data_IF_602617904063
#
_entry.id   IF_602617904063
#
_cell.length_a   1.000
_cell.length_b   1.000
_cell.length_c   1.000
_cell.angle_alpha   90.00
_cell.angle_beta   90.00
_cell.angle_gamma   90.00
#
_symmetry.space_group_name_H-M   'P 1'
#
loop_
_entity.id
_entity.type
_entity.pdbx_description
1 polymer ?
#
# COMPACT_ATOMS: atom_id res chain seq x y z
N UNK A 1 -6.84 -14.71 13.61
CA UNK A 1 -5.86 -13.23 12.70
C UNK A 1 -4.64 -13.37 13.30
N UNK A 2 -3.83 -13.22 13.17
CA UNK A 2 -2.89 -12.73 13.56
C UNK A 2 -2.21 -10.99 13.88
N UNK A 3 -1.27 -10.69 14.75
CA UNK A 3 -0.90 -8.81 14.90
C UNK A 3 0.04 -9.00 14.89
N UNK A 4 0.42 -7.39 14.19
CA UNK A 4 1.86 -7.03 13.86
C UNK A 4 1.91 -5.25 14.75
N UNK A 5 2.51 -4.74 15.06
CA UNK A 5 2.97 -3.61 15.52
C UNK A 5 3.18 -1.96 14.62
N UNK A 6 1.95 -1.68 14.69
CA UNK A 6 1.92 -0.38 13.71
C UNK A 6 1.87 1.17 14.62
N UNK A 7 3.84 1.26 15.21
CA UNK A 7 4.22 2.07 15.71
C UNK A 7 3.31 2.79 16.89
N UNK A 8 3.09 3.72 16.69
CA UNK A 8 2.26 4.29 18.05
C UNK A 8 0.83 4.15 18.04
N UNK A 9 0.22 3.74 16.92
CA UNK A 9 -1.31 3.15 16.67
C UNK A 9 -1.23 1.62 17.58
N UNK A 10 -0.22 0.60 18.03
CA UNK A 10 -0.15 -0.05 18.90
C UNK A 10 -0.06 -1.51 17.84
N UNK A 11 -0.90 -2.28 18.78
CA UNK A 11 -0.99 -3.80 17.42
C UNK A 11 -2.80 -3.53 16.63
N UNK A 12 -1.98 -4.00 15.54
CA UNK A 12 -2.84 -4.40 14.09
C UNK A 12 -2.64 -5.35 13.84
N UNK A 13 -4.05 -5.69 12.95
CA UNK A 13 -4.40 -7.22 12.20
C UNK A 13 -2.84 -7.39 11.06
N UNK A 14 -2.45 -8.46 11.19
CA UNK A 14 -1.26 -8.55 9.89
C UNK A 14 -1.99 -8.74 8.61
N UNK A 15 -3.13 -8.13 8.27
CA UNK A 15 -3.95 -7.85 7.59
C UNK A 15 -4.39 -6.90 7.32
N UNK A 16 -4.22 -5.57 6.55
CA UNK A 16 -5.11 -5.02 6.07
C UNK A 16 -6.14 -4.40 5.33
N UNK A 17 -7.45 -4.08 5.09
CA UNK A 17 -8.05 -4.21 3.41
C UNK A 17 -7.65 -2.74 3.09
N UNK A 18 -7.41 -3.06 1.80
CA UNK A 18 -6.71 -2.39 0.24
C UNK A 18 -8.22 -1.42 -0.11
N UNK A 19 -8.54 -0.34 0.20
CA UNK A 19 -9.44 0.20 -0.58
C UNK A 19 -9.56 0.39 -2.18
N UNK A 20 -7.96 0.22 -3.27
CA UNK A 20 -8.27 -0.36 -4.25
C UNK A 20 -9.02 -1.06 -5.21
N UNK A 21 -9.26 -2.41 -4.48
CA UNK A 21 -10.56 -2.87 -4.80
C UNK A 21 -11.69 -3.17 -4.48
N UNK A 22 -11.92 -2.36 -3.71
CA UNK A 22 -13.06 -1.61 -3.15
C UNK A 22 -13.69 -0.92 -4.23
N UNK A 23 -12.94 -0.14 -4.38
CA UNK A 23 -13.00 1.01 -5.33
C UNK A 23 -12.69 0.95 -6.65
N UNK A 24 -12.82 -0.56 -7.24
CA UNK A 24 -12.97 -0.77 -8.46
C UNK A 24 -11.69 -0.56 -9.26
N UNK A 25 -10.70 0.14 -8.56
CA UNK A 25 -9.43 0.20 -9.16
C UNK A 25 -8.75 -1.36 -9.77
N UNK A 26 -9.05 -2.33 -9.20
CA UNK A 26 -8.68 -3.35 -10.21
C UNK A 26 -9.35 -4.53 -11.19
N UNK A 27 -10.22 -3.87 -11.49
CA UNK A 27 -11.20 -4.30 -11.62
C UNK A 27 -13.31 -3.72 -11.09
N UNK A 28 -13.54 -4.66 -11.95
CA UNK A 28 -15.46 -3.99 -11.61
C UNK A 28 -15.42 -5.06 -10.73
N UNK A 29 -16.46 -4.39 -9.43
CA UNK A 29 -17.39 -5.07 -8.60
C UNK A 29 -18.37 -4.02 -8.47
N UNK A 30 -20.00 -4.72 -7.88
CA UNK A 30 -21.19 -3.89 -7.44
C UNK A 30 -20.78 -3.02 -5.91
N UNK A 31 -21.33 -2.28 -6.23
CA UNK A 31 -21.33 -1.73 -4.82
C UNK A 31 -21.80 -2.42 -3.25
N UNK A 32 -22.78 -3.11 -4.02
CA UNK A 32 -23.30 -4.08 -3.04
C UNK A 32 -21.99 -4.89 -2.33
N UNK A 33 -21.70 -5.50 -3.56
CA UNK A 33 -20.18 -7.03 -2.75
C UNK A 33 -19.25 -5.60 -1.96
N UNK A 34 -18.75 -4.36 -2.39
CA UNK A 34 -17.65 -3.88 -2.09
C UNK A 34 -17.72 -3.50 -0.77
N UNK A 35 -19.32 -3.24 -0.65
CA UNK A 35 -20.26 -2.46 0.76
C UNK A 35 -20.26 -4.23 2.06
N UNK A 36 -20.35 -5.20 1.42
CA UNK A 36 -20.28 -6.44 2.12
C UNK A 36 -18.71 -7.37 2.50
N UNK A 37 -18.05 -7.11 1.34
CA UNK A 37 -16.46 -7.11 1.55
C UNK A 37 -16.39 -6.28 2.58
N UNK A 38 -16.13 -4.90 2.76
CA UNK A 38 -16.08 -3.95 4.15
C UNK A 38 -16.36 -4.62 5.12
N UNK A 39 -17.61 -5.02 5.66
CA UNK A 39 -18.10 -5.71 6.83
C UNK A 39 -17.75 -6.81 7.17
N UNK A 40 -17.24 -7.80 6.01
CA UNK A 40 -16.76 -9.03 6.03
C UNK A 40 -15.43 -8.92 6.59
N UNK A 41 -14.72 -8.41 6.62
CA UNK A 41 -13.37 -8.05 6.61
C UNK A 41 -13.45 -7.63 7.83
N UNK A 42 -13.78 -6.96 8.50
CA UNK A 42 -14.00 -6.17 9.55
C UNK A 42 -14.50 -7.59 11.11
N UNK A 43 -15.84 -8.00 10.12
CA UNK A 43 -15.62 -9.68 10.81
C UNK A 43 -14.61 -10.48 10.51
N UNK A 44 -14.11 -10.56 9.95
CA UNK A 44 -13.23 -11.27 10.11
C UNK A 44 -12.00 -11.18 10.65
N UNK A 45 -12.09 -10.02 11.81
CA UNK A 45 -11.13 -9.30 12.56
C UNK A 45 -10.25 -8.65 11.66
N UNK A 46 -10.31 -7.90 10.80
CA UNK A 46 -9.45 -6.58 9.84
C UNK A 46 -9.68 -5.59 10.93
N UNK A 47 -8.56 -5.23 11.47
CA UNK A 47 -8.78 -3.97 12.43
C UNK A 47 -7.57 -2.48 11.78
N UNK A 48 -7.79 -2.58 10.23
CA UNK A 48 -7.37 -1.37 9.40
C UNK A 48 -7.77 -1.35 8.29
N UNK A 49 -8.33 -0.20 7.81
CA UNK A 49 -8.49 -0.05 6.61
C UNK A 49 -7.85 1.39 5.53
N UNK A 50 -7.24 0.99 4.58
CA UNK A 50 -5.97 2.09 3.82
C UNK A 50 -7.16 2.37 2.51
N UNK A 51 -7.51 3.53 2.72
CA UNK A 51 -8.17 4.24 1.62
C UNK A 51 -7.28 5.23 0.66
N UNK A 52 -7.80 5.68 -0.33
CA UNK A 52 -7.43 7.18 -0.96
C UNK A 52 -8.53 7.88 -1.49
N UNK A 53 -8.17 8.91 -2.11
CA UNK A 53 -9.39 9.90 -2.54
C UNK A 53 -9.59 9.19 -4.16
N UNK A 54 -8.15 9.00 -4.40
CA UNK A 54 -7.74 8.19 -6.09
C UNK A 54 -8.30 6.94 -6.02
N UNK A 55 -9.05 6.25 -5.03
CA UNK A 55 -9.41 5.21 -5.35
C UNK A 55 -11.01 5.30 -6.00
N UNK A 56 -11.28 5.93 -6.62
CA UNK A 56 -12.55 6.01 -7.25
C UNK A 56 -13.71 6.08 -6.48
N UNK A 57 -14.46 5.02 -6.21
CA UNK A 57 -15.82 5.21 -5.10
C UNK A 57 -15.62 4.86 -3.92
N UNK A 58 -14.27 4.01 -3.57
CA UNK A 58 -13.70 3.89 -2.40
C UNK A 58 -14.44 4.40 -0.91
N UNK A 59 -14.07 5.75 -0.85
CA UNK A 59 -14.48 6.54 0.43
C UNK A 59 -15.59 6.89 0.26
N UNK A 60 -16.34 6.82 -0.73
CA UNK A 60 -18.01 7.00 -0.44
C UNK A 60 -18.52 6.01 -0.05
N UNK A 61 -18.22 4.49 -0.82
CA UNK A 61 -18.54 2.85 -0.72
C UNK A 61 -18.30 2.84 1.11
N UNK A 62 -17.27 3.75 1.67
CA UNK A 62 -16.87 3.19 2.89
C UNK A 62 -17.98 4.05 3.71
N UNK A 63 -18.14 5.38 3.56
CA UNK A 63 -18.89 6.41 4.28
C UNK A 63 -20.10 5.87 4.31
N UNK A 64 -20.82 5.00 3.51
CA UNK A 64 -22.51 4.89 2.83
C UNK A 64 -22.08 3.68 3.76
N UNK A 65 -21.37 2.29 3.71
CA UNK A 65 -21.34 1.68 4.57
C UNK A 65 -21.32 1.39 6.06
N UNK A 66 -20.62 2.59 6.48
CA UNK A 66 -20.74 2.47 7.97
C UNK A 66 -21.09 3.36 8.58
N UNK A 67 -22.13 4.44 7.48
CA UNK A 67 -23.09 5.38 8.38
C UNK A 67 -22.45 6.51 9.37
N UNK A 68 -21.18 6.49 9.67
CA UNK A 68 -20.37 7.05 10.76
C UNK A 68 -20.27 6.14 11.85
N UNK A 69 -20.79 5.15 11.76
CA UNK A 69 -20.76 3.66 13.42
C UNK A 69 -19.86 3.10 13.00
N UNK A 70 -18.37 3.49 12.72
CA UNK A 70 -17.34 1.97 12.94
C UNK A 70 -17.26 2.19 14.23
N UNK A 71 -16.92 0.40 14.13
CA UNK A 71 -16.12 -0.21 15.20
C UNK A 71 -14.92 0.25 15.82
N UNK A 72 -15.13 0.87 16.90
CA UNK A 72 -14.26 1.66 17.75
C UNK A 72 -12.92 1.21 17.62
N UNK A 73 -12.84 -0.01 17.23
CA UNK A 73 -11.10 -1.03 17.45
C UNK A 73 -10.87 -1.31 15.84
N UNK A 74 -11.88 -0.42 14.67
CA UNK A 74 -11.40 -0.17 13.71
C UNK A 74 -10.88 0.97 12.91
N UNK A 75 -9.42 1.07 12.59
CA UNK A 75 -8.79 1.96 12.26
C UNK A 75 -8.75 2.30 11.05
N UNK A 76 -8.57 3.75 10.64
CA UNK A 76 -8.88 3.97 8.79
C UNK A 76 -7.37 4.98 8.64
N UNK A 77 -6.64 4.88 7.44
CA UNK A 77 -6.18 5.38 6.71
C UNK A 77 -6.15 5.63 5.17
N UNK A 78 -6.34 7.07 5.05
CA UNK A 78 -6.18 7.22 3.81
C UNK A 78 -4.96 8.23 3.49
N UNK A 79 -4.74 8.90 2.16
CA UNK A 79 -3.98 9.32 1.37
C UNK A 79 -4.06 10.46 0.54
N UNK A 80 -2.65 11.10 0.19
CA UNK A 80 -3.70 12.55 -0.56
C UNK A 80 -2.15 12.84 -1.70
N UNK A 81 -2.39 12.96 -2.84
CA UNK A 81 -1.68 12.85 -4.09
C UNK A 81 -1.67 14.42 -4.54
N UNK A 82 -0.50 14.51 -3.74
CA UNK A 82 -0.15 16.34 -3.32
C UNK A 82 0.32 16.54 -4.66
N UNK A 83 1.49 16.31 -4.97
CA UNK A 83 2.27 16.45 -6.62
C UNK A 83 3.24 17.59 -6.21
N UNK A 84 3.40 18.35 -6.83
CA UNK A 84 4.53 19.69 -6.64
C UNK A 84 3.37 20.43 -6.95
N UNK A 85 3.17 21.57 -5.57
CA UNK A 85 2.32 22.57 -5.81
C UNK A 85 3.57 23.80 -6.13
N UNK A 86 2.20 24.86 -6.15
CA UNK A 86 3.24 26.28 -5.98
C UNK A 86 3.67 26.30 -4.69
N UNK A 87 4.69 26.97 -4.38
CA UNK A 87 5.24 27.08 -3.28
C UNK A 87 4.39 27.67 -1.77
N UNK A 88 4.04 27.61 -0.66
CA UNK A 88 3.03 27.92 0.17
C UNK A 88 2.32 27.29 0.37
N UNK A 89 1.50 26.36 -1.05
CA UNK A 89 0.16 25.92 -1.23
C UNK A 89 0.17 24.53 -0.60
N UNK A 90 0.96 23.92 -0.13
CA UNK A 90 1.18 22.27 0.35
C UNK A 90 0.14 22.25 1.69
N UNK A 91 0.12 23.25 2.27
CA UNK A 91 -0.44 22.74 3.89
C UNK A 91 -1.64 22.93 3.44
N UNK A 92 -2.58 23.89 2.46
CA UNK A 92 -3.83 24.42 2.36
C UNK A 92 -4.43 23.04 1.36
N UNK A 93 -3.85 22.85 0.39
CA UNK A 93 -3.92 21.54 -0.07
C UNK A 93 -4.25 20.52 0.33
N UNK A 94 -3.23 19.83 1.24
CA UNK A 94 -3.10 18.88 2.13
C UNK A 94 -4.43 18.93 2.93
N UNK A 95 -4.92 19.67 3.72
CA UNK A 95 -5.99 20.04 4.59
C UNK A 95 -7.25 20.07 3.87
N UNK A 96 -7.25 20.64 2.75
CA UNK A 96 -8.99 20.53 1.90
C UNK A 96 -8.82 19.23 1.64
N UNK A 97 -8.42 18.07 1.32
CA UNK A 97 -8.05 16.93 0.70
C UNK A 97 -8.48 16.32 1.77
N UNK A 98 -7.74 16.35 3.19
CA UNK A 98 -8.21 15.53 4.52
C UNK A 98 -9.70 15.66 5.00
N UNK A 99 -10.27 17.25 4.90
CA UNK A 99 -11.24 17.49 5.08
C UNK A 99 -12.48 16.77 4.30
N UNK A 100 -12.65 17.09 2.71
CA UNK A 100 -13.30 16.23 1.78
C UNK A 100 -13.10 15.29 2.06
N UNK A 101 -11.95 14.18 2.64
CA UNK A 101 -12.21 12.52 2.69
C UNK A 101 -12.51 12.24 4.08
N UNK A 102 -12.64 12.92 4.76
CA UNK A 102 -13.35 12.73 6.37
C UNK A 102 -14.78 12.57 6.29
N UNK A 103 -15.16 14.45 5.62
CA UNK A 103 -16.56 14.27 5.04
C UNK A 103 -17.20 13.23 4.63
N UNK A 104 -16.47 12.80 3.33
CA UNK A 104 -17.04 11.54 2.22
C UNK A 104 -17.37 10.14 3.28
N UNK A 105 -16.19 10.23 4.28
CA UNK A 105 -16.12 8.98 4.58
C UNK A 105 -16.91 8.99 6.23
N UNK A 106 -17.77 10.22 6.46
CA UNK A 106 -18.20 10.37 7.83
C UNK A 106 -17.55 10.10 8.95
N UNK A 107 -15.96 10.81 8.73
CA UNK A 107 -15.09 10.29 10.11
C UNK A 107 -14.56 11.55 10.45
N UNK A 108 -14.47 11.41 12.13
CA UNK A 108 -13.52 12.68 12.56
C UNK A 108 -12.05 12.88 12.28
N UNK A 109 -11.30 12.08 12.07
CA UNK A 109 -10.30 12.12 12.09
C UNK A 109 -9.48 10.82 11.49
N UNK A 110 -8.53 10.66 10.67
CA UNK A 110 -7.79 9.68 9.98
C UNK A 110 -6.84 8.89 11.44
N UNK A 111 -6.53 7.94 11.21
CA UNK A 111 -5.62 7.24 12.07
C UNK A 111 -4.51 7.71 11.59
N UNK A 112 -3.62 7.32 10.35
CA UNK A 112 -2.67 7.36 9.18
C UNK A 112 -2.90 7.80 8.40
N UNK A 113 -2.36 9.01 7.91
CA UNK A 113 -2.84 9.79 6.44
C UNK A 113 -1.10 9.41 5.97
N UNK A 114 -1.06 8.88 5.04
CA UNK A 114 -0.27 9.12 3.66
C UNK A 114 0.12 9.82 2.88
N UNK A 115 1.21 10.23 2.23
CA UNK A 115 1.63 11.58 1.31
C UNK A 115 1.93 10.05 0.27
N UNK A 116 0.54 10.20 -0.92
CA UNK A 116 0.66 9.53 -2.12
C UNK A 116 1.61 9.38 -2.97
N UNK A 117 1.89 10.65 -3.05
CA UNK A 117 2.95 11.49 -4.29
C UNK A 117 4.16 10.79 -3.93
N UNK A 118 5.06 10.43 -4.80
CA UNK A 118 5.98 10.02 -5.40
C UNK A 118 7.26 11.14 -4.28
N UNK A 119 8.60 10.82 -3.36
CA UNK A 119 9.50 12.05 -2.96
C UNK A 119 10.64 11.59 -4.20
N UNK A 120 11.02 12.92 -4.53
CA UNK A 120 12.32 12.87 -5.72
C UNK A 120 13.13 13.93 -5.96
N UNK A 121 14.58 13.96 -5.63
CA UNK A 121 15.06 14.92 -5.48
C UNK A 121 14.98 16.13 -6.39
N UNK A 122 15.64 17.41 -6.61
CA UNK A 122 14.95 18.78 -7.63
C UNK A 122 15.69 18.06 -8.85
N UNK A 123 14.74 18.45 -9.67
CA UNK A 123 14.91 18.46 -11.15
C UNK A 123 15.52 16.81 -11.59
N UNK A 124 14.70 16.18 -11.03
CA UNK A 124 14.61 14.57 -11.32
C UNK A 124 13.94 13.92 -12.93
N UNK A 125 14.53 13.74 -13.56
CA UNK A 125 13.96 13.22 -14.54
C UNK A 125 13.49 11.66 -14.41
N UNK A 126 12.03 11.72 -14.74
CA UNK A 126 11.18 10.02 -14.86
C UNK A 126 11.35 9.77 -15.80
N UNK A 127 11.85 8.27 -15.78
CA UNK A 127 11.97 7.46 -16.75
C UNK A 127 10.44 7.14 -17.69
N UNK A 128 9.67 7.28 -17.40
CA UNK A 128 7.93 6.99 -17.21
C UNK A 128 6.81 8.83 -16.89
N UNK A 129 6.52 9.48 -17.69
CA UNK A 129 5.55 10.15 -17.85
C UNK A 129 6.01 11.27 -17.24
N UNK A 130 7.46 11.76 -17.26
CA UNK A 130 8.21 13.10 -16.87
C UNK A 130 7.55 14.33 -17.15
N UNK A 131 6.32 14.71 -17.89
CA UNK A 131 6.02 15.34 -18.53
C UNK A 131 4.70 15.95 -17.90
N UNK A 132 4.71 14.92 -16.58
CA UNK A 132 3.64 14.77 -15.91
C UNK A 132 3.71 14.86 -14.09
N UNK A 133 5.26 14.86 -14.01
CA UNK A 133 5.63 14.75 -12.63
C UNK A 133 5.05 15.65 -11.66
N UNK A 134 5.08 16.73 -11.67
CA UNK A 134 4.39 17.65 -11.07
C UNK A 134 2.84 17.13 -10.06
N UNK A 135 2.72 16.36 -10.61
CA UNK A 135 0.85 15.84 -10.80
C UNK A 135 1.46 14.62 -9.82
N UNK A 136 2.49 13.68 -9.88
CA UNK A 136 2.26 12.40 -8.86
C UNK A 136 4.20 12.55 -8.28
N UNK A 137 4.78 14.13 -8.33
CA UNK A 137 6.06 13.48 -7.94
C UNK A 137 5.99 15.16 -6.71
N UNK A 138 6.48 14.61 -5.51
CA UNK A 138 6.83 16.08 -4.34
C UNK A 138 8.19 15.82 -4.59
N UNK A 139 8.84 17.21 -4.83
CA UNK A 139 10.30 17.84 -4.33
C UNK A 139 10.58 17.44 -3.10
N UNK A 140 11.86 17.08 -3.06
CA UNK A 140 12.72 16.68 -1.97
C UNK A 140 12.50 18.18 -0.98
N UNK A 141 13.14 19.28 -1.65
CA UNK A 141 12.68 20.20 -1.03
C UNK A 141 11.84 21.16 0.08
N UNK A 142 10.20 20.65 -0.93
CA UNK A 142 8.87 21.51 -0.98
C UNK A 142 8.69 20.04 0.26
N UNK A 143 8.94 18.60 0.16
CA UNK A 143 8.89 18.05 1.51
C UNK A 143 9.12 18.01 2.80
N UNK A 144 10.28 18.80 2.61
CA UNK A 144 10.90 18.87 3.91
C UNK A 144 10.61 20.29 4.28
N UNK A 145 10.44 21.12 3.61
CA UNK A 145 10.20 22.43 4.38
C UNK A 145 8.61 23.00 4.05
N UNK A 146 7.83 22.06 3.51
CA UNK A 146 6.31 22.62 3.38
C UNK A 146 5.57 21.35 3.82
N UNK A 147 5.96 20.18 3.11
CA UNK A 147 4.78 19.07 3.61
C UNK A 147 4.63 18.26 4.85
N UNK A 148 6.00 17.81 5.53
CA UNK A 148 6.41 17.73 6.60
C UNK A 148 6.01 18.44 7.57
N UNK A 149 5.65 19.74 7.65
CA UNK A 149 5.41 20.76 8.56
C UNK A 149 4.36 21.09 9.11
N UNK A 150 3.10 20.61 7.44
CA UNK A 150 1.66 20.61 7.16
C UNK A 150 0.99 19.64 7.53
N UNK A 151 1.77 18.45 7.45
CA UNK A 151 1.32 17.40 7.99
C UNK A 151 1.45 16.99 9.63
N UNK A 152 2.59 17.58 10.22
CA UNK A 152 2.42 17.93 11.76
C UNK A 152 1.51 18.90 12.08
N UNK A 153 1.50 19.83 11.23
CA UNK A 153 -0.22 20.80 11.70
C UNK A 153 -1.22 20.23 11.46
N UNK A 154 -1.95 18.99 10.66
CA UNK A 154 -2.60 18.49 10.71
C UNK A 154 -2.99 17.33 11.61
N UNK A 155 -1.99 16.77 12.36
CA UNK A 155 -1.37 15.74 13.25
C UNK A 155 -2.10 17.09 14.77
N UNK A 156 -1.47 18.29 15.27
CA UNK A 156 -1.52 19.16 15.94
C UNK A 156 -2.89 19.40 16.10
N UNK A 157 -4.38 19.72 14.91
CA UNK A 157 -5.38 20.02 14.78
C UNK A 157 -6.22 19.09 14.95
N UNK A 158 -5.43 17.61 15.02
CA UNK A 158 -6.36 16.38 15.74
C UNK A 158 -7.05 15.79 14.37
N UNK A 159 -6.81 16.13 13.47
CA UNK A 159 -7.32 15.44 11.80
C UNK A 159 -6.71 14.41 11.44
N UNK A 160 -5.37 13.90 11.92
CA UNK A 160 -5.00 12.91 11.60
C UNK A 160 -4.36 12.25 13.06
N UNK A 161 -3.79 11.19 13.70
CA UNK A 161 -3.57 10.90 14.84
C UNK A 161 -1.44 10.61 14.54
N UNK A 162 -1.54 10.06 13.04
CA UNK A 162 -0.02 9.96 12.69
C UNK A 162 0.01 10.14 11.08
N UNK A 163 1.03 10.29 10.27
CA UNK A 163 1.34 10.63 8.88
C UNK A 163 2.57 9.33 8.30
N UNK A 164 2.45 9.32 7.30
CA UNK A 164 3.31 8.64 6.43
C UNK A 164 3.53 8.77 5.21
N UNK A 165 4.48 8.00 4.69
CA UNK A 165 4.72 7.81 3.10
C UNK A 165 4.92 6.76 2.20
N UNK A 166 4.36 6.29 1.14
CA UNK A 166 4.27 5.80 0.51
C UNK A 166 5.66 5.44 -0.32
N UNK A 167 6.40 4.36 0.33
CA UNK A 167 7.75 4.12 -0.34
C UNK A 167 8.30 3.78 -1.99
N UNK A 168 7.07 4.51 -2.44
CA UNK A 168 7.47 4.09 -3.81
C UNK A 168 7.62 5.37 -4.83
N UNK A 169 8.86 5.34 -4.64
CA UNK A 169 9.34 6.83 -5.18
C UNK A 169 11.10 6.61 -5.64
N UNK A 170 11.63 7.22 -6.25
CA UNK A 170 13.10 7.23 -5.98
C UNK A 170 13.71 6.55 -4.67
N UNK A 171 14.11 5.35 -4.78
CA UNK A 171 14.74 4.41 -3.61
C UNK A 171 15.29 5.76 -2.28
N UNK A 172 16.94 6.06 -3.50
CA UNK A 172 17.20 7.07 -2.48
C UNK A 172 16.91 8.48 -1.57
N UNK A 173 15.88 8.41 -2.10
CA UNK A 173 14.84 10.01 -1.82
C UNK A 173 14.02 8.82 -0.45
N UNK A 174 13.16 7.89 -1.01
CA UNK A 174 13.07 6.99 0.38
C UNK A 174 13.45 6.49 1.69
N UNK A 175 14.37 6.50 1.44
CA UNK A 175 15.57 6.16 2.50
C UNK A 175 15.99 7.47 3.46
N UNK A 176 16.30 8.46 2.19
CA UNK A 176 16.71 10.05 3.09
C UNK A 176 15.11 10.32 3.82
N UNK A 177 14.37 10.16 3.68
CA UNK A 177 13.26 10.55 4.39
C UNK A 177 13.37 9.81 5.67
N UNK A 178 13.42 8.58 5.40
CA UNK A 178 13.01 7.29 6.81
C UNK A 178 14.22 7.75 7.38
N UNK A 179 15.73 8.33 7.43
CA UNK A 179 16.52 8.77 7.80
C UNK A 179 16.58 10.39 8.19
N UNK A 180 15.74 10.92 7.68
CA UNK A 180 15.23 12.29 8.32
C UNK A 180 14.87 12.54 9.89
N UNK A 181 15.47 13.98 10.34
CA UNK A 181 15.05 14.05 12.10
C UNK A 181 13.39 13.95 12.32
N UNK A 182 12.74 14.36 11.09
CA UNK A 182 11.22 14.49 11.08
C UNK A 182 11.03 13.47 10.47
N UNK A 183 11.01 12.20 10.98
CA UNK A 183 10.77 10.81 9.82
C UNK A 183 9.41 10.55 9.86
N UNK A 184 8.83 9.73 8.66
CA UNK A 184 7.05 9.22 8.30
C UNK A 184 7.33 8.49 9.77
N UNK A 185 5.41 8.45 10.43
CA UNK A 185 5.62 7.15 11.57
C UNK A 185 4.60 6.29 10.96
N UNK A 186 4.72 5.70 9.62
CA UNK A 186 4.43 4.35 8.56
C UNK A 186 5.08 4.82 7.61
N UNK A 187 5.17 3.40 6.97
CA UNK A 187 5.59 3.59 5.37
C UNK A 187 4.94 2.74 4.55
N UNK A 188 4.69 2.97 3.88
CA UNK A 188 4.08 1.49 2.51
C UNK A 188 4.86 1.10 1.49
N UNK A 189 5.80 -0.02 1.75
CA UNK A 189 6.40 -0.81 0.91
C UNK A 189 6.17 -2.23 0.33
N UNK A 190 6.67 -2.41 -0.99
CA UNK A 190 6.50 -3.05 -1.65
C UNK A 190 6.87 -4.43 -1.08
N UNK A 191 6.09 -5.64 -1.15
CA UNK A 191 6.30 -6.78 -0.14
C UNK A 191 5.88 -7.71 -1.42
N UNK A 192 6.51 -8.39 -2.10
CA UNK A 192 6.28 -9.73 -3.16
C UNK A 192 7.38 -10.17 -3.21
N UNK A 193 7.78 -11.35 -4.07
CA UNK A 193 8.82 -11.84 -3.68
C UNK A 193 9.69 -11.73 -5.33
N UNK A 194 9.32 -10.61 -5.92
CA UNK A 194 10.03 -10.25 -7.39
C UNK A 194 10.39 -8.99 -7.04
N UNK A 195 10.48 -8.65 -5.79
CA UNK A 195 10.91 -7.06 -5.48
C UNK A 195 10.31 -5.69 -6.65
N UNK A 196 9.42 -6.29 -7.41
CA UNK A 196 8.61 -5.65 -8.26
C UNK A 196 7.66 -4.74 -8.18
N UNK A 197 8.17 -3.17 -8.54
CA UNK A 197 7.08 -2.33 -8.25
C UNK A 197 6.14 -2.38 -9.81
N UNK A 198 6.67 -3.08 -11.00
CA UNK A 198 5.38 -3.07 -11.77
C UNK A 198 5.38 -1.80 -12.54
N UNK A 199 3.88 -2.09 -12.73
CA UNK A 199 3.25 -0.81 -13.84
C UNK A 199 3.37 0.71 -12.65
N UNK A 200 3.73 1.46 -11.72
CA UNK A 200 3.71 1.70 -10.86
C UNK A 200 4.83 2.93 -10.61
N UNK A 201 6.01 1.77 -11.08
CA UNK A 201 7.47 2.15 -11.37
C UNK A 201 7.25 3.07 -12.40
N UNK A 202 7.88 4.46 -11.94
CA UNK A 202 7.67 5.90 -12.84
C UNK A 202 9.91 5.84 -12.98
N UNK A 203 10.04 5.58 -12.00
CA UNK A 203 11.90 5.63 -12.07
C UNK A 203 12.47 4.74 -12.19
N UNK A 204 13.90 5.23 -12.73
CA UNK A 204 14.76 4.34 -13.92
C UNK A 204 15.71 3.38 -12.78
N UNK A 205 15.69 3.49 -11.59
CA UNK A 205 16.23 2.86 -10.51
C UNK A 205 15.86 1.93 -10.23
N UNK A 206 16.38 0.56 -10.06
CA UNK A 206 15.73 -0.95 -8.94
C UNK A 206 14.86 -0.40 -8.09
N UNK A 207 13.82 -0.90 -7.42
CA UNK A 207 12.66 -0.25 -6.74
C UNK A 207 13.27 -0.53 -5.26
N UNK A 208 14.49 -1.67 -5.11
CA UNK A 208 15.33 -1.71 -3.92
C UNK A 208 13.95 -1.49 -2.22
N UNK A 209 12.76 -1.84 -2.29
CA UNK A 209 12.44 -2.50 -1.43
C UNK A 209 12.87 -3.02 -0.25
N UNK A 210 14.07 -4.53 -0.39
CA UNK A 210 13.96 -4.91 0.76
C UNK A 210 15.11 -4.08 1.48
N UNK A 211 16.08 -2.94 0.64
CA UNK A 211 16.45 -2.14 1.39
C UNK A 211 15.87 -1.24 1.81
N UNK A 212 14.70 -0.75 1.68
CA UNK A 212 13.86 0.58 2.27
C UNK A 212 12.92 -0.54 3.57
N UNK A 213 12.47 -1.78 3.36
CA UNK A 213 12.68 -2.42 4.75
C UNK A 213 13.40 -2.45 5.68
N UNK A 214 14.48 -2.94 5.51
CA UNK A 214 15.48 -2.60 6.22
C UNK A 214 16.43 -1.53 6.98
N UNK A 215 15.78 -0.68 6.12
CA UNK A 215 15.96 0.83 6.80
C UNK A 215 14.81 1.24 7.93
N UNK A 216 13.73 0.94 7.53
CA UNK A 216 12.58 1.33 8.27
C UNK A 216 12.41 0.45 9.75
N UNK A 217 12.65 -1.04 9.33
CA UNK A 217 13.20 -1.05 10.46
C UNK A 217 14.12 -0.83 11.45
N UNK A 218 15.46 -0.32 10.94
CA UNK A 218 16.23 0.48 11.83
C UNK A 218 16.23 1.42 12.19
N UNK A 219 15.31 1.61 11.82
CA UNK A 219 15.09 3.37 12.53
C UNK A 219 13.31 3.18 12.85
N UNK A 220 12.69 2.06 13.53
CA UNK A 220 11.60 2.01 14.29
C UNK A 220 10.39 2.22 13.15
N UNK A 221 10.33 2.45 12.10
CA UNK A 221 9.18 3.13 11.28
C UNK A 221 8.42 1.59 10.60
N UNK A 222 7.32 1.44 11.08
CA UNK A 222 6.44 0.63 10.99
C UNK A 222 6.18 0.39 9.06
N UNK A 223 5.90 -0.97 9.11
CA UNK A 223 6.18 -0.92 7.54
C UNK A 223 4.17 -1.82 7.33
N UNK A 224 3.95 -0.96 6.19
CA UNK A 224 2.41 -1.84 5.15
C UNK A 224 2.85 -1.98 4.01
N UNK A 225 3.00 -3.72 4.28
CA UNK A 225 3.85 -4.21 2.76
C UNK A 225 2.50 -3.94 1.76
N UNK A 226 2.59 -3.58 0.73
CA UNK A 226 1.92 -3.59 -0.68
C UNK A 226 1.89 -4.50 -2.45
N UNK A 227 1.29 -4.65 -2.68
CA UNK A 227 1.88 -5.34 -3.86
C UNK A 227 2.19 -6.79 -3.93
N UNK A 228 1.38 -7.81 -2.70
CA UNK A 228 1.47 -8.97 -2.45
C UNK A 228 1.49 -10.04 -3.79
N UNK A 229 0.72 -9.77 -4.08
CA UNK A 229 0.45 -10.37 -5.38
C UNK A 229 0.53 -9.85 -6.70
N UNK A 230 1.33 -8.58 -6.74
CA UNK A 230 2.14 -7.66 -7.49
C UNK A 230 0.87 -7.57 -8.88
N UNK A 231 -0.16 -6.93 -8.36
CA UNK A 231 -1.13 -6.70 -9.35
C UNK A 231 -1.47 -7.63 -10.51
N UNK A 232 -1.59 -9.15 -9.76
CA UNK A 232 -2.65 -10.06 -10.34
C UNK A 232 -1.18 -10.94 -10.98
N UNK A 233 0.28 -10.40 -10.81
CA UNK A 233 1.49 -11.10 -11.59
C UNK A 233 1.77 -12.44 -11.43
N UNK A 234 1.63 -12.77 -10.08
CA UNK A 234 1.37 -13.51 -9.07
C UNK A 234 0.31 -14.41 -8.75
N UNK A 235 -0.43 -14.35 -9.52
CA UNK A 235 -1.95 -15.51 -9.65
C UNK A 235 -1.77 -16.66 -10.46
N UNK A 236 -2.40 -17.47 -10.56
CA UNK A 236 -2.96 -18.49 -11.53
C UNK A 236 -3.25 -17.64 -12.68
N UNK A 237 -4.09 -17.02 -13.11
CA UNK A 237 -4.51 -16.26 -14.45
C UNK A 237 -4.52 -14.58 -13.62
N UNK A 238 -3.94 -14.08 -14.99
CA UNK A 238 -3.95 -12.27 -15.22
C UNK A 238 -5.89 -12.11 -15.40
N UNK A 239 -6.12 -11.51 -15.02
CA UNK A 239 -7.59 -11.41 -14.60
C UNK A 239 -7.90 -9.66 -15.08
N UNK A 240 -7.18 -9.01 -15.99
CA UNK A 240 -6.91 -8.07 -16.76
C UNK A 240 -6.46 -7.95 -17.98
N UNK A 241 -6.99 -7.14 -19.16
CA UNK A 241 -6.75 -7.17 -20.27
C UNK A 241 -5.37 -6.19 -20.41
N UNK A 242 -4.13 -6.41 -20.36
CA UNK A 242 -2.86 -5.62 -20.40
C UNK A 242 -1.81 -5.49 -21.65
N UNK A 243 -1.86 -4.57 -22.24
CA UNK A 243 -1.23 -4.39 -23.77
C UNK A 243 0.74 -5.31 -23.26
N UNK A 244 0.98 -6.03 -24.16
CA UNK A 244 2.43 -6.47 -24.28
C UNK A 244 3.31 -6.09 -23.36
N UNK A 245 3.14 -4.93 -23.60
CA UNK A 245 4.30 -4.50 -23.25
C UNK A 245 4.64 -3.56 -21.80
N UNK A 246 3.05 -3.90 -21.16
CA UNK A 246 2.65 -3.53 -19.56
C UNK A 246 3.42 -4.20 -18.56
N UNK A 247 4.20 -3.34 -17.43
CA UNK A 247 5.33 -3.98 -17.05
C UNK A 247 4.80 -4.93 -16.03
N UNK A 248 3.36 -4.80 -15.42
CA UNK A 248 2.62 -6.48 -15.04
C UNK A 248 2.41 -7.46 -15.52
N UNK A 249 1.97 -7.21 -17.05
CA UNK A 249 1.86 -8.47 -18.17
C UNK A 249 3.16 -9.13 -18.09
N UNK A 250 4.40 -8.43 -18.13
CA UNK A 250 6.23 -9.04 -18.07
C UNK A 250 6.35 -9.92 -16.81
N UNK A 251 5.93 -9.60 -15.63
CA UNK A 251 5.92 -9.79 -14.46
C UNK A 251 5.42 -11.25 -14.05
N UNK A 252 3.85 -10.98 -14.83
CA UNK A 252 3.28 -12.16 -14.64
C UNK A 252 3.74 -13.50 -15.83
N UNK A 253 4.30 -12.95 -16.93
CA UNK A 253 5.16 -14.03 -17.66
C UNK A 253 6.34 -14.42 -17.44
N UNK A 254 6.93 -13.93 -16.59
CA UNK A 254 8.49 -14.25 -15.66
C UNK A 254 8.06 -15.38 -14.56
N UNK A 255 6.68 -14.86 -14.69
CA UNK A 255 6.54 -15.36 -12.98
C UNK A 255 6.01 -17.24 -13.32
N UNK A 256 6.04 -17.53 -14.74
CA UNK A 256 5.55 -18.89 -15.17
C UNK A 256 6.47 -19.88 -14.14
N UNK A 257 7.46 -20.00 -13.82
CA UNK A 257 8.29 -20.97 -12.95
C UNK A 257 7.62 -21.43 -11.34
N UNK A 258 7.61 -19.66 -10.89
CA UNK A 258 6.76 -19.57 -9.44
C UNK A 258 5.31 -20.72 -9.45
N UNK A 259 4.66 -20.39 -10.33
CA UNK A 259 3.00 -20.68 -10.61
C UNK A 259 3.30 -22.35 -10.71
N UNK A 260 4.19 -23.04 -12.06
CA UNK A 260 4.65 -24.47 -11.63
C UNK A 260 5.08 -25.07 -10.23
N UNK A 261 5.86 -24.30 -9.74
CA UNK A 261 6.55 -24.32 -8.89
C UNK A 261 4.95 -24.50 -7.31
N UNK A 262 4.39 -23.55 -7.45
CA UNK A 262 2.91 -23.83 -6.39
C UNK A 262 2.25 -24.82 -7.01
N UNK A 263 2.13 -24.77 -8.49
CA UNK A 263 1.33 -26.39 -8.82
C UNK A 263 1.94 -27.70 -8.13
N UNK A 264 3.42 -28.13 -8.05
CA UNK A 264 4.41 -29.22 -7.08
C UNK A 264 3.84 -29.60 -6.45
N UNK A 265 3.11 -27.98 -5.73
CA UNK A 265 2.97 -28.12 -3.91
C UNK A 265 1.42 -28.42 -3.57
N UNK A 266 0.70 -28.43 -4.51
CA UNK A 266 -0.95 -27.95 -4.99
C UNK A 266 -1.41 -27.18 -4.13
N UNK A 267 -0.36 -26.07 -4.07
CA UNK A 267 -1.26 -24.73 -3.58
C UNK A 267 -1.44 -23.21 -4.67
N UNK A 268 -2.36 -22.69 -4.29
CA UNK A 268 -2.86 -21.50 -5.14
C UNK A 268 -1.82 -20.81 -4.95
N UNK A 269 -1.04 -20.31 -6.11
CA UNK A 269 0.09 -18.98 -6.33
C UNK A 269 -0.71 -17.52 -5.70
N UNK A 270 -1.63 -17.46 -5.46
CA UNK A 270 -1.89 -16.01 -4.87
C UNK A 270 -2.04 -16.34 -3.22
N UNK A 271 -2.01 -17.28 -2.70
CA UNK A 271 -2.04 -18.00 -1.41
C UNK A 271 -0.74 -17.78 -1.03
N UNK A 272 0.43 -18.20 -1.81
CA UNK A 272 1.77 -18.54 -1.08
C UNK A 272 2.11 -17.27 -1.39
N UNK A 273 1.80 -16.38 -2.32
CA UNK A 273 2.15 -14.69 -2.78
C UNK A 273 1.81 -14.28 -1.20
N UNK A 274 1.10 -14.19 -1.01
CA UNK A 274 0.33 -13.66 0.49
C UNK A 274 1.66 -13.66 1.54
N UNK A 275 1.55 -15.72 1.70
CA UNK A 275 2.37 -15.74 2.96
C UNK A 275 3.71 -15.85 2.90
N UNK A 276 4.66 -15.70 1.65
CA UNK A 276 5.77 -14.90 1.04
C UNK A 276 5.69 -13.80 1.27
N UNK A 277 4.84 -12.60 1.60
CA UNK A 277 4.73 -11.03 1.24
C UNK A 277 4.37 -11.00 3.22
N UNK A 278 4.01 -12.26 4.06
CA UNK A 278 3.98 -12.20 5.11
C UNK A 278 5.05 -12.66 5.95
N UNK A 279 5.93 -13.20 5.59
CA UNK A 279 6.94 -13.84 5.92
C UNK A 279 8.24 -12.33 5.61
N UNK A 280 8.24 -12.01 4.90
CA UNK A 280 9.30 -11.08 4.94
C UNK A 280 9.39 -10.40 6.26
N UNK A 281 10.60 -10.37 6.37
CA UNK A 281 11.35 -9.74 7.88
C UNK A 281 10.81 -8.25 7.57
N UNK A 282 10.39 -7.79 8.62
CA UNK A 282 10.10 -5.66 8.84
C UNK A 282 8.42 -5.70 8.46
N UNK A 283 7.78 -6.34 7.16
CA UNK A 283 6.33 -5.68 7.22
C UNK A 283 5.42 -6.42 8.53
N UNK A 284 5.07 -5.31 9.35
CA UNK A 284 3.89 -5.26 10.53
C UNK A 284 2.48 -5.27 9.92
N UNK A 285 2.11 -5.22 8.76
CA UNK A 285 0.18 -5.65 8.30
C UNK A 285 0.71 -5.89 6.62
N UNK A 286 -0.11 -6.13 6.60
CA UNK A 286 -0.37 -6.87 4.61
C UNK A 286 -1.34 -5.75 4.18
N UNK A 287 -1.11 -4.91 3.21
CA UNK A 287 -2.49 -3.94 2.31
C UNK A 287 -2.85 -4.81 1.67
N UNK A 288 -4.40 -5.68 1.53
CA UNK A 288 -5.05 -6.43 0.46
C UNK A 288 -5.39 -5.42 -0.89
N UNK A 289 -4.95 -5.92 -1.92
CA UNK A 289 -6.16 -5.72 -2.81
C UNK A 289 -7.29 -6.61 -3.41
N UNK A 290 -8.25 -6.97 -2.72
CA UNK A 290 -9.29 -7.86 -2.59
C UNK A 290 -10.35 -7.15 -3.54
N UNK A 291 -11.21 -7.74 -4.18
CA UNK A 291 -12.47 -7.01 -4.67
C UNK A 291 -13.58 -7.73 -4.26
N UNK A 292 -13.33 -8.65 -3.70
CA UNK A 292 -14.95 -9.06 -3.50
C UNK A 292 -14.41 -10.22 -1.96
N UNK A 293 -15.53 -11.05 -1.60
CA UNK A 293 -15.52 -11.84 -0.26
C UNK A 293 -15.14 -12.90 -0.32
N UNK A 294 -15.26 -13.46 -1.74
CA UNK A 294 -14.40 -14.87 -2.01
C UNK A 294 -12.58 -14.97 -1.72
N UNK A 295 -12.34 -13.79 -2.76
CA UNK A 295 -10.79 -12.97 -2.38
C UNK A 295 -10.10 -12.69 -1.07
N UNK A 296 -11.54 -12.28 -0.33
CA UNK A 296 -10.72 -11.70 0.94
C UNK A 296 -11.08 -13.49 1.94
N UNK A 297 -11.94 -13.58 1.12
CA UNK A 297 -12.10 -15.59 1.86
C UNK A 297 -10.65 -16.31 2.31
N UNK A 298 -10.08 -16.49 1.21
CA UNK A 298 -8.92 -17.06 0.61
C UNK A 298 -7.97 -16.25 1.50
N UNK A 299 -7.85 -15.17 1.21
CA UNK A 299 -6.43 -14.48 2.33
C UNK A 299 -6.58 -14.49 3.68
N UNK A 300 -7.67 -14.39 4.00
CA UNK A 300 -8.02 -14.69 5.40
C UNK A 300 -7.17 -16.60 5.75
N UNK A 301 -8.02 -17.04 4.91
CA UNK A 301 -7.44 -18.51 5.20
C UNK A 301 -5.97 -18.80 4.99
N UNK A 302 -5.23 -18.15 3.53
CA UNK A 302 -4.00 -17.57 3.90
C UNK A 302 -3.39 -17.58 5.08
N UNK A 303 -3.65 -15.88 5.31
CA UNK A 303 -3.16 -15.66 6.52
C UNK A 303 -3.05 -16.74 8.24
N UNK A 304 -3.77 -17.11 8.38
CA UNK A 304 -4.88 -18.09 9.20
C UNK A 304 -3.23 -19.60 9.22
N UNK A 305 -3.07 -19.85 7.67
CA UNK A 305 -1.74 -20.62 7.54
C UNK A 305 -0.94 -20.71 7.78
N UNK A 306 -0.20 -19.12 8.35
CA UNK A 306 1.15 -18.80 8.58
C UNK A 306 1.90 -18.80 7.44
N UNK A 307 3.27 -18.30 8.47
CA UNK A 307 4.26 -17.89 7.63
C UNK A 307 4.40 -19.01 6.53
N UNK A 308 5.39 -18.68 5.62
CA UNK A 308 6.21 -20.08 4.67
C UNK A 308 7.06 -20.67 5.36
N UNK A 309 7.61 -21.86 5.12
CA UNK A 309 8.60 -22.71 5.88
C UNK A 309 9.73 -21.79 5.27
N UNK A 310 11.32 -21.78 5.71
CA UNK A 310 12.15 -21.69 5.49
C UNK A 310 13.02 -22.37 3.88
N UNK A 311 12.12 -23.84 4.03
CA UNK A 311 12.64 -24.34 2.33
C UNK A 311 11.46 -24.22 1.72
N UNK A 312 10.51 -23.70 1.47
CA UNK A 312 9.37 -22.96 0.45
C UNK A 312 9.71 -21.80 -0.19
N UNK A 313 10.17 -20.71 1.08
CA UNK A 313 10.97 -19.48 1.05
C UNK A 313 12.11 -20.00 -0.37
N UNK A 314 13.39 -20.75 0.19
CA UNK A 314 14.36 -20.77 -0.33
C UNK A 314 14.06 -21.68 -1.65
N UNK A 315 13.03 -22.74 -2.10
CA UNK A 315 13.07 -22.86 -3.71
C UNK A 315 12.08 -21.23 -4.12
N UNK A 316 11.61 -20.67 -3.74
CA UNK A 316 10.95 -19.56 -4.14
C UNK A 316 12.01 -18.72 -5.15
N UNK A 317 13.01 -18.34 -3.74
CA UNK A 317 13.91 -17.20 -3.86
C UNK A 317 15.39 -18.30 -4.87
N UNK A 318 15.48 -18.97 -5.22
CA UNK A 318 15.80 -19.71 -6.11
C UNK A 318 15.23 -19.51 -7.50
N UNK A 319 14.47 -19.44 -7.85
CA UNK A 319 13.74 -18.93 -8.91
C UNK A 319 14.39 -17.56 -9.38
N UNK A 320 14.93 -16.86 -8.89
CA UNK A 320 15.43 -15.62 -9.65
C UNK A 320 14.90 -14.36 -9.77
N UNK A 321 13.49 -14.39 -9.19
CA UNK A 321 12.55 -13.46 -10.00
C UNK A 321 12.93 -12.61 -9.63
N UNK A 322 13.84 -11.61 -8.67
CA UNK A 322 13.74 -10.49 -8.21
C UNK A 322 14.43 -9.38 -8.86
N UNK A 323 13.99 -8.62 -8.90
CA UNK A 323 14.22 -7.10 -10.11
C UNK A 323 15.24 -5.99 -9.19
#
# INVERSE_FOLDING_TARGET
>A
MNYGKLGELGSVSRLTLGGGGIGQVWGPTSHEEAAATLRAAVEGGIDLIDTAPMYLNCEAIFGETFEGALPAHVRVTSKCDLGTPPVGQAASLLEASVLRSLATMRLERFDLLFLHSSIAPEGYAYAHGDSRRDKFSTRWDLYVDEVVPALEGLKSKGLIRAWGITGIGVPQTVLQALDHATRPQAVQVIANLMDSAGGIRRFAEPAAPRTILAKAKENGVPVLGIRAVQAGALTAELDRDLSPNHPDRKDFERAQGYRDLCRTWGEDPADIAHRYALSMDGVDTLILGVKNRDELARTLKAEAAGRLDPAQIAAIDQLGLRT
#
